data_IF_415771950321
#
_entry.id   IF_415771950321
#
_cell.length_a   1.000
_cell.length_b   1.000
_cell.length_c   1.000
_cell.angle_alpha   90.00
_cell.angle_beta   90.00
_cell.angle_gamma   90.00
#
_symmetry.space_group_name_H-M   'P 1'
#
loop_
_entity.id
_entity.type
_entity.pdbx_description
1 polymer ?
#
# COMPACT_ATOMS: atom_id res chain seq x y z
N UNK A 1 -7.22 4.67 -34.19
CA UNK A 1 -6.92 4.87 -33.46
C UNK A 1 -7.51 4.83 -32.98
N UNK A 2 -7.13 4.64 -33.08
CA UNK A 2 -6.98 4.99 -32.23
C UNK A 2 -6.93 4.87 -31.43
N UNK A 3 -6.87 4.69 -31.23
CA UNK A 3 -7.30 5.04 -30.39
C UNK A 3 -6.92 5.04 -29.94
N UNK A 4 -7.36 4.46 -29.92
CA UNK A 4 -6.95 4.61 -29.30
C UNK A 4 -6.53 4.62 -28.69
N UNK A 5 -6.47 4.77 -28.59
CA UNK A 5 -6.18 4.48 -27.71
C UNK A 5 -5.77 4.33 -27.23
N UNK A 6 -6.04 4.95 -27.08
CA UNK A 6 -5.10 5.14 -26.51
C UNK A 6 -5.34 4.81 -25.57
N UNK A 7 -5.87 4.82 -26.07
CA UNK A 7 -5.46 4.69 -24.90
C UNK A 7 -5.34 5.02 -24.51
N UNK A 8 -4.90 4.62 -24.64
CA UNK A 8 -4.81 4.23 -23.77
C UNK A 8 -4.73 3.74 -23.69
N UNK A 9 -4.34 4.01 -23.25
CA UNK A 9 -4.09 3.42 -22.43
C UNK A 9 -3.16 3.19 -22.07
N UNK A 10 -3.09 3.38 -21.66
CA UNK A 10 -2.45 3.74 -21.42
C UNK A 10 -2.41 3.75 -20.31
N UNK A 11 -2.57 3.83 -20.50
CA UNK A 11 -2.90 3.89 -20.13
C UNK A 11 -3.12 3.98 -18.99
N UNK A 12 -3.34 3.57 -18.95
CA UNK A 12 -3.48 3.22 -18.58
C UNK A 12 -3.70 2.58 -17.26
N UNK A 13 -4.14 2.56 -17.50
CA UNK A 13 -3.48 1.74 -16.56
C UNK A 13 -3.98 1.28 -15.76
N UNK A 14 -3.48 0.83 -15.60
CA UNK A 14 -3.31 0.15 -13.98
C UNK A 14 -3.31 1.08 -12.73
N UNK A 15 -3.08 2.12 -13.24
CA UNK A 15 -3.14 3.36 -12.34
C UNK A 15 -4.52 3.16 -11.56
N UNK A 16 -5.21 2.66 -12.80
CA UNK A 16 -6.90 3.07 -12.57
C UNK A 16 -7.09 1.58 -11.09
N UNK A 17 -6.47 1.02 -10.85
CA UNK A 17 -6.63 -0.03 -9.83
C UNK A 17 -5.64 0.07 -8.39
N UNK A 18 -5.91 1.21 -8.47
CA UNK A 18 -5.74 1.66 -7.14
C UNK A 18 -6.47 1.62 -5.73
N UNK A 19 -6.81 0.97 -4.66
CA UNK A 19 -7.64 0.88 -3.60
C UNK A 19 -7.65 2.20 -2.54
N UNK A 20 -8.38 3.29 -2.35
CA UNK A 20 -7.91 3.80 -1.08
C UNK A 20 -8.33 3.15 0.36
N UNK A 21 -7.38 2.37 1.04
CA UNK A 21 -7.69 1.74 2.06
C UNK A 21 -6.83 2.22 3.16
N UNK A 22 -7.18 2.37 4.37
CA UNK A 22 -6.11 2.43 5.29
C UNK A 22 -6.12 1.32 6.47
N UNK A 23 -5.12 0.02 6.06
CA UNK A 23 -4.88 -1.17 6.68
C UNK A 23 -3.41 -1.27 7.40
N UNK A 24 -3.64 -0.99 8.56
CA UNK A 24 -2.45 -1.29 9.20
C UNK A 24 -1.36 -1.75 8.48
N UNK A 25 -0.13 -1.81 8.83
CA UNK A 25 1.57 -2.27 8.13
C UNK A 25 2.07 -2.56 9.13
N UNK A 26 3.40 -2.95 9.16
CA UNK A 26 4.90 -3.16 9.95
C UNK A 26 5.63 -3.41 8.43
N UNK A 27 6.47 -2.33 8.94
CA UNK A 27 7.58 -2.28 7.56
C UNK A 27 8.34 -2.60 8.11
N UNK A 28 9.55 -3.35 7.71
CA UNK A 28 11.22 -4.05 8.34
C UNK A 28 12.35 -4.06 7.03
N UNK A 29 13.20 -3.07 7.65
CA UNK A 29 14.57 -3.03 6.74
C UNK A 29 15.44 -3.12 7.57
N UNK A 30 16.97 -3.44 6.72
CA UNK A 30 18.23 -3.61 7.53
C UNK A 30 18.67 -2.16 7.76
N UNK A 31 19.06 -1.35 8.45
CA UNK A 31 19.87 0.19 8.89
C UNK A 31 21.45 -0.38 7.83
N UNK A 32 21.84 0.13 6.83
CA UNK A 32 23.12 -0.05 6.20
C UNK A 32 24.23 -0.07 6.49
N UNK A 33 23.87 1.72 7.73
CA UNK A 33 24.87 1.87 8.50
C UNK A 33 24.96 0.79 9.63
N UNK A 34 23.85 0.38 10.53
CA UNK A 34 24.18 0.20 11.83
C UNK A 34 23.86 -1.41 11.59
N UNK A 35 23.52 -2.34 10.24
CA UNK A 35 23.21 -3.36 10.73
C UNK A 35 22.19 -4.33 10.94
N UNK A 36 21.58 -3.18 11.57
CA UNK A 36 20.57 -3.34 12.40
C UNK A 36 19.11 -3.41 11.60
N UNK A 37 17.94 -4.39 12.13
CA UNK A 37 16.81 -4.30 11.81
C UNK A 37 15.71 -3.24 12.40
N UNK A 38 15.11 -2.55 11.67
CA UNK A 38 14.20 -1.36 11.70
C UNK A 38 12.73 -1.80 11.67
N UNK A 39 11.99 -1.68 12.50
CA UNK A 39 10.60 -2.21 12.58
C UNK A 39 9.43 -1.04 12.98
N UNK A 40 8.67 -0.87 11.51
CA UNK A 40 7.99 0.50 11.78
C UNK A 40 6.35 0.59 11.59
N UNK A 41 5.50 0.79 12.40
CA UNK A 41 3.72 0.23 12.04
C UNK A 41 3.70 1.60 11.45
N UNK A 42 2.96 1.59 10.43
CA UNK A 42 2.27 2.77 9.62
C UNK A 42 0.87 2.27 9.19
N UNK A 43 0.10 2.77 8.44
CA UNK A 43 -0.52 2.50 7.35
C UNK A 43 -1.00 2.17 5.93
N UNK A 44 -1.63 1.63 5.04
CA UNK A 44 -2.03 2.00 3.97
C UNK A 44 -1.99 3.29 3.41
N UNK A 45 -1.92 4.13 2.35
CA UNK A 45 -2.60 4.96 1.84
C UNK A 45 -3.13 4.32 0.93
N UNK A 46 -3.04 3.50 -0.14
CA UNK A 46 -3.66 3.40 -1.65
C UNK A 46 -3.20 1.56 -1.35
N UNK A 47 -3.49 0.75 -2.10
CA UNK A 47 -2.89 -0.49 -2.46
C UNK A 47 -3.39 -0.79 -3.91
N UNK A 48 -2.56 -0.97 -4.80
CA UNK A 48 -2.60 -1.40 -6.18
C UNK A 48 -2.14 -3.26 -6.04
N UNK A 49 -2.01 -3.57 -8.13
CA UNK A 49 -2.26 -4.46 -8.18
C UNK A 49 -0.72 -5.44 -7.72
N UNK A 50 0.50 -4.18 -7.84
CA UNK A 50 1.70 -4.48 -7.67
C UNK A 50 2.41 -3.66 -6.41
N UNK A 51 1.83 -2.59 -6.02
CA UNK A 51 2.24 -1.94 -5.17
C UNK A 51 1.49 -1.58 -4.04
N UNK A 52 2.22 -0.50 -2.98
CA UNK A 52 0.97 0.27 -2.30
C UNK A 52 2.18 1.10 -1.72
N UNK A 53 1.11 2.22 -1.51
CA UNK A 53 1.51 4.01 -0.77
C UNK A 53 1.78 3.56 0.51
N UNK A 54 2.69 4.15 1.63
CA UNK A 54 2.19 3.83 2.88
C UNK A 54 2.78 4.79 3.42
N UNK A 55 2.23 5.44 5.04
CA UNK A 55 2.30 6.10 5.60
C UNK A 55 3.32 5.58 7.02
N UNK A 56 4.68 6.22 6.98
CA UNK A 56 5.67 5.40 8.26
C UNK A 56 6.26 6.42 8.45
N UNK A 57 6.27 6.65 10.36
CA UNK A 57 6.57 7.73 10.64
C UNK A 57 8.73 7.69 10.74
N UNK A 58 9.05 6.54 10.19
CA UNK A 58 10.18 6.84 9.73
C UNK A 58 10.35 5.78 7.99
N UNK A 59 11.02 6.55 7.46
CA UNK A 59 10.79 6.15 6.02
C UNK A 59 12.34 5.60 5.40
N UNK A 60 12.22 4.17 4.75
CA UNK A 60 13.53 3.68 4.08
C UNK A 60 13.89 4.30 3.10
N UNK A 61 14.88 3.82 3.00
CA UNK A 61 15.62 4.51 1.75
C UNK A 61 15.32 4.17 0.68
N UNK A 62 15.23 5.34 -0.81
CA UNK A 62 14.83 4.89 -1.65
C UNK A 62 15.77 3.13 -2.13
N UNK A 63 15.51 2.67 -3.03
CA UNK A 63 16.18 1.53 -3.53
C UNK A 63 16.40 0.22 -2.21
N UNK A 64 16.24 0.14 -1.48
CA UNK A 64 16.13 -0.54 -0.23
C UNK A 64 15.00 -1.48 -0.02
N UNK A 65 15.33 -2.62 0.54
CA UNK A 65 14.32 -4.21 0.48
C UNK A 65 13.76 -3.20 1.91
N UNK A 66 12.53 -3.58 1.81
CA UNK A 66 11.71 -3.77 2.74
C UNK A 66 10.56 -4.89 3.02
N UNK A 67 10.67 -5.28 4.20
CA UNK A 67 9.72 -6.51 4.47
C UNK A 67 8.43 -5.83 4.99
N UNK A 68 7.24 -6.38 4.54
CA UNK A 68 5.73 -5.23 4.55
C UNK A 68 5.24 -6.52 4.75
N UNK A 69 4.48 -6.45 6.06
CA UNK A 69 3.22 -7.13 6.73
C UNK A 69 2.44 -6.51 6.90
N UNK A 70 1.51 -6.71 6.19
CA UNK A 70 -0.04 -6.14 6.08
C UNK A 70 -1.07 -7.12 7.41
N UNK A 71 -1.59 -6.23 8.23
CA UNK A 71 -2.16 -6.48 9.36
C UNK A 71 -3.77 -6.10 9.41
N UNK A 72 -4.24 -7.67 10.29
CA UNK A 72 -5.67 -7.29 10.31
C UNK A 72 -6.58 -7.79 11.43
N UNK A 73 -6.64 -7.01 12.38
CA UNK A 73 -7.21 -7.35 13.74
C UNK A 73 -6.31 -7.86 14.44
N UNK A 74 -4.81 -7.06 14.35
CA UNK A 74 -3.75 -7.93 14.79
C UNK A 74 -2.99 -9.36 14.09
N UNK A 75 -3.43 -9.45 13.49
CA UNK A 75 -3.40 -10.81 12.55
C UNK A 75 -2.54 -10.20 11.14
N UNK A 76 -1.18 -10.67 10.85
CA UNK A 76 -0.20 -10.55 9.34
C UNK A 76 -0.93 -11.30 8.40
N UNK A 77 -1.90 -10.63 7.62
CA UNK A 77 -2.68 -11.44 6.30
C UNK A 77 -1.64 -12.00 5.45
N UNK A 78 -0.60 -10.90 5.05
CA UNK A 78 0.16 -11.74 3.65
C UNK A 78 1.31 -10.50 4.47
N UNK A 79 2.51 -11.05 3.76
CA UNK A 79 3.80 -10.51 4.39
C UNK A 79 4.86 -10.93 3.15
N UNK A 80 5.27 -9.45 2.49
CA UNK A 80 5.95 -9.83 0.86
C UNK A 80 7.19 -9.05 1.17
N UNK A 81 8.18 -9.24 0.23
CA UNK A 81 9.37 -8.41 -0.04
C UNK A 81 8.75 -7.77 -1.01
N UNK A 82 9.52 -5.95 -0.66
CA UNK A 82 8.95 -4.95 -1.56
C UNK A 82 10.29 -4.64 -1.95
N UNK A 83 10.42 -3.24 -2.54
CA UNK A 83 11.54 -2.30 -2.76
C UNK A 83 11.02 -1.26 -2.93
N UNK A 84 11.87 -0.23 -1.97
CA UNK A 84 10.91 1.41 -2.32
C UNK A 84 11.02 2.24 -3.54
N UNK A 85 10.50 2.40 -4.09
CA UNK A 85 10.50 3.31 -5.64
C UNK A 85 11.02 4.46 -5.55
N UNK A 86 10.00 5.31 -4.38
CA UNK A 86 10.65 6.74 -3.75
C UNK A 86 9.43 7.22 -2.71
N UNK A 87 10.14 8.32 -1.79
CA UNK A 87 9.36 8.33 -0.64
C UNK A 87 9.04 10.13 -0.78
N UNK A 88 7.98 10.58 -0.32
CA UNK A 88 7.54 11.45 0.25
C UNK A 88 7.95 12.00 1.72
N UNK A 89 8.82 12.95 1.56
CA UNK A 89 9.51 13.27 2.72
C UNK A 89 8.72 14.65 3.62
N UNK A 90 7.14 14.84 3.46
CA UNK A 90 6.25 15.71 4.04
C UNK A 90 5.90 15.44 5.63
N UNK A 91 6.66 15.94 6.29
CA UNK A 91 6.44 15.78 7.85
C UNK A 91 5.33 15.72 8.68
N UNK A 92 4.04 16.09 8.01
CA UNK A 92 2.96 15.76 7.81
C UNK A 92 2.45 14.61 7.73
N UNK A 93 2.54 14.19 6.74
CA UNK A 93 2.35 12.50 6.22
C UNK A 93 3.49 12.02 5.40
N UNK A 94 4.65 11.32 6.02
CA UNK A 94 5.64 10.60 5.39
C UNK A 94 5.35 9.60 4.49
N UNK A 95 5.32 9.17 3.19
CA UNK A 95 5.03 8.46 2.23
C UNK A 95 6.07 7.48 2.00
N UNK A 96 5.94 6.17 2.05
CA UNK A 96 6.68 5.26 1.11
C UNK A 96 5.89 5.11 0.00
N UNK A 97 6.73 4.63 -0.90
CA UNK A 97 6.23 3.92 -2.04
C UNK A 97 6.82 2.67 -2.60
N UNK A 98 5.77 1.59 -2.44
CA UNK A 98 6.89 0.17 -2.47
C UNK A 98 6.53 -0.63 -3.61
N UNK A 99 6.94 -1.51 -4.13
CA UNK A 99 6.37 -2.55 -5.19
C UNK A 99 6.86 -3.66 -4.80
N UNK A 100 5.87 -4.64 -5.35
CA UNK A 100 5.65 -5.94 -4.28
C UNK A 100 6.27 -6.78 -5.79
N UNK A 101 7.57 -7.58 -5.06
CA UNK A 101 8.53 -8.40 -5.46
C UNK A 101 8.25 -9.90 -5.53
N UNK A 102 7.61 -10.49 -4.84
CA UNK A 102 6.95 -11.68 -5.14
C UNK A 102 5.80 -11.74 -4.70
N UNK A 103 4.99 -13.10 -5.00
CA UNK A 103 3.63 -13.55 -4.53
C UNK A 103 2.58 -12.59 -4.68
N UNK A 104 2.85 -12.07 -5.94
CA UNK A 104 1.74 -11.03 -6.56
C UNK A 104 0.47 -11.87 -6.29
N UNK A 105 0.12 -13.04 -6.72
CA UNK A 105 -1.21 -13.51 -6.83
C UNK A 105 -1.60 -13.15 -5.48
N UNK A 106 -1.05 -13.96 -4.39
CA UNK A 106 -1.40 -13.49 -3.31
C UNK A 106 -1.69 -12.49 -2.86
N UNK A 107 -0.95 -11.26 -3.24
CA UNK A 107 -1.09 -10.09 -2.87
C UNK A 107 -2.35 -9.81 -3.17
N UNK A 108 -2.86 -10.27 -4.39
CA UNK A 108 -3.91 -9.39 -5.08
C UNK A 108 -5.08 -10.49 -4.67
N UNK A 109 -4.94 -11.55 -3.95
CA UNK A 109 -6.13 -12.15 -3.26
C UNK A 109 -6.06 -11.88 -2.19
N UNK A 110 -5.40 -11.57 -1.65
CA UNK A 110 -5.33 -11.01 -0.23
C UNK A 110 -5.64 -9.57 0.42
N UNK A 111 -4.38 -8.68 0.08
CA UNK A 111 -4.49 -7.56 0.08
C UNK A 111 -4.98 -6.88 -0.59
N UNK A 112 -5.43 -6.75 -1.50
CA UNK A 112 -6.55 -6.16 -2.74
C UNK A 112 -7.70 -6.72 -2.50
N UNK A 113 -8.03 -7.91 -2.00
CA UNK A 113 -9.28 -7.94 -1.29
C UNK A 113 -9.50 -7.73 -0.30
N UNK A 114 -8.35 -7.48 0.74
CA UNK A 114 -8.63 -7.18 2.10
C UNK A 114 -9.17 -5.39 2.01
N UNK A 115 -8.66 -4.57 1.16
CA UNK A 115 -8.48 -3.35 0.53
C UNK A 115 -10.26 -3.09 0.90
N UNK A 116 -10.28 -4.19 -0.59
CA UNK A 116 -12.05 -3.52 -1.25
C UNK A 116 -12.92 -3.84 0.06
N UNK A 117 -12.77 -4.93 0.94
CA UNK A 117 -13.40 -4.93 1.95
C UNK A 117 -13.51 -3.62 3.00
N UNK A 118 -12.59 -3.26 3.28
CA UNK A 118 -12.02 -2.03 3.74
C UNK A 118 -13.17 -0.70 3.15
N UNK A 119 -12.70 -0.66 2.12
CA UNK A 119 -13.46 0.53 1.26
C UNK A 119 -15.10 0.35 1.61
N UNK A 120 -15.22 -1.04 1.42
CA UNK A 120 -17.02 -1.30 1.45
C UNK A 120 -17.37 -1.35 2.97
N UNK A 121 -16.88 -1.14 4.01
CA UNK A 121 -17.27 -1.75 5.26
C UNK A 121 -16.80 0.34 5.35
N UNK A 122 -16.43 0.79 5.40
CA UNK A 122 -16.07 2.33 5.73
C UNK A 122 -17.23 3.24 4.72
N UNK A 123 -17.46 3.09 3.28
CA UNK A 123 -18.44 3.76 2.86
C UNK A 123 -19.42 3.49 2.94
N UNK A 124 -20.07 2.53 3.61
CA UNK A 124 -21.38 2.03 4.24
C UNK A 124 -21.82 2.34 5.51
N UNK A 125 -20.83 2.76 6.21
CA UNK A 125 -20.79 3.86 8.01
C UNK A 125 -20.88 4.87 7.31
N UNK A 126 -20.12 5.25 6.26
CA UNK A 126 -20.58 7.33 6.14
C UNK A 126 -21.85 7.51 5.10
N UNK A 127 -22.16 6.54 4.26
CA UNK A 127 -23.58 6.54 3.92
C UNK A 127 -24.93 6.28 4.93
N UNK A 128 -24.45 5.52 5.87
CA UNK A 128 -25.59 5.96 6.73
C UNK A 128 -25.54 6.89 7.85
N UNK A 129 -23.83 7.26 8.21
CA UNK A 129 -24.50 8.98 8.72
C UNK A 129 -24.97 9.30 8.05
N UNK A 130 -25.01 9.85 6.57
CA UNK A 130 -25.75 10.86 5.96
C UNK A 130 -26.96 10.86 6.18
N UNK A 131 -27.49 9.33 6.14
CA UNK A 131 -29.21 9.02 5.93
C UNK A 131 -29.72 9.36 7.48
N UNK A 132 -28.78 9.60 8.76
CA UNK A 132 -29.71 9.64 10.14
C UNK A 132 -29.73 10.99 10.66
N UNK A 133 -28.74 11.62 9.47
CA UNK A 133 -29.00 13.22 9.80
C UNK A 133 -29.87 13.89 8.31
#
# INVERSE_FOLDING_TARGET
MAQVDYSTSSYKTPLHHRILAHMPVVASWVDAESGETINVEGMTENVGESSTLVNLETLPPVGSAVRLRVMEEDKTIIEVSTQVIRVERDPSKPLAALTVLENLKKWKSTAMTAAEAWVTRHWQLNYEEEWVN
#
